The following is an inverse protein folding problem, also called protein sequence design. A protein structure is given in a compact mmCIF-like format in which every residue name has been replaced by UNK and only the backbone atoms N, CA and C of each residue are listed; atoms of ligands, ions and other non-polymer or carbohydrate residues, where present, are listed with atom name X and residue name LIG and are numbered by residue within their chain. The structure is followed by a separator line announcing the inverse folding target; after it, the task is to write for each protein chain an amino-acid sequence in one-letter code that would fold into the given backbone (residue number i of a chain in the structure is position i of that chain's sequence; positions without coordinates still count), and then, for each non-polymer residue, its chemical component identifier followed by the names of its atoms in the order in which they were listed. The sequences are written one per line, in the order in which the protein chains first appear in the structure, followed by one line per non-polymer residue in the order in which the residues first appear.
data_IF_190361490297
#
_entry.id   IF_190361490297
#
_cell.length_a   1.000
_cell.length_b   1.000
_cell.length_c   1.000
_cell.angle_alpha   90.00
_cell.angle_beta   90.00
_cell.angle_gamma   90.00
#
_symmetry.space_group_name_H-M   'P 1'
#
loop_
_entity.id
_entity.type
_entity.pdbx_description
1 polymer ?
#
# COMPACT_ATOMS: atom_id res chain seq x y z
N UNK A 1 -10.65 -3.49 12.65
CA UNK A 1 -11.64 -2.77 12.80
C UNK A 1 -13.09 -2.80 12.03
N UNK A 2 -14.25 -2.42 13.19
CA UNK A 2 -15.46 -2.42 12.61
C UNK A 2 -16.16 -1.18 11.53
N UNK A 3 -16.96 -1.32 11.56
CA UNK A 3 -17.70 -0.35 10.12
C UNK A 3 -17.69 0.65 11.04
N UNK A 4 -18.49 1.08 12.23
CA UNK A 4 -18.18 2.85 12.55
C UNK A 4 -16.86 3.40 12.79
N UNK A 5 -15.98 2.45 12.77
CA UNK A 5 -14.60 2.84 12.50
C UNK A 5 -14.01 3.34 11.50
N UNK A 6 -14.36 2.31 10.36
CA UNK A 6 -14.40 3.02 9.14
C UNK A 6 -14.74 3.78 8.39
N UNK A 7 -15.91 4.12 8.95
CA UNK A 7 -16.70 5.49 8.29
C UNK A 7 -16.32 6.56 9.06
N UNK A 8 -15.89 6.75 10.20
CA UNK A 8 -15.04 7.34 11.15
C UNK A 8 -13.60 8.02 10.33
N UNK A 9 -13.71 6.94 10.27
CA UNK A 9 -12.20 7.33 9.42
C UNK A 9 -12.05 8.06 8.14
N UNK A 10 -13.06 7.37 7.61
CA UNK A 10 -13.67 7.81 5.83
C UNK A 10 -13.75 9.51 6.31
N UNK A 11 -14.34 9.87 6.82
CA UNK A 11 -15.41 11.13 7.35
C UNK A 11 -13.93 11.99 7.49
N UNK A 12 -13.09 11.20 8.40
CA UNK A 12 -11.85 12.00 8.84
C UNK A 12 -10.64 12.47 8.15
N UNK A 13 -10.65 11.79 6.91
CA UNK A 13 -9.91 12.28 5.53
C UNK A 13 -10.40 12.52 4.46
N UNK A 14 -12.15 12.89 4.59
CA UNK A 14 -12.65 13.50 3.46
C UNK A 14 -13.21 12.72 2.77
N UNK A 15 -13.05 11.04 2.67
CA UNK A 15 -13.24 10.41 1.73
C UNK A 15 -14.53 10.05 1.93
N UNK A 16 -15.73 8.95 0.88
CA UNK A 16 -16.60 8.48 0.85
C UNK A 16 -16.34 7.51 1.96
N UNK A 17 -17.39 6.77 3.30
CA UNK A 17 -17.32 6.03 3.95
C UNK A 17 -17.52 4.71 2.86
N UNK A 18 -16.89 3.45 3.21
CA UNK A 18 -16.79 2.21 2.58
C UNK A 18 -18.51 1.68 2.94
N UNK A 19 -18.82 1.68 1.39
CA UNK A 19 -19.95 0.53 1.03
C UNK A 19 -20.01 -0.67 -0.05
N UNK A 20 -20.21 -1.58 0.21
CA UNK A 20 -19.97 -2.58 -1.13
C UNK A 20 -21.13 -4.04 -0.22
N UNK A 21 -21.79 -4.26 -1.70
CA UNK A 21 -22.61 -5.61 -1.93
C UNK A 21 -21.94 -6.80 -1.43
N UNK A 22 -20.62 -7.12 -0.81
CA UNK A 22 -20.18 -7.87 -0.57
C UNK A 22 -18.92 -8.07 -0.79
N UNK A 23 -18.14 -9.07 -0.81
CA UNK A 23 -16.79 -9.32 -0.14
C UNK A 23 -16.19 -9.20 -1.57
N UNK A 24 -16.39 -9.58 -3.35
CA UNK A 24 -15.99 -9.19 -4.08
C UNK A 24 -15.58 -7.99 -4.54
N UNK A 25 -16.49 -7.43 -4.44
CA UNK A 25 -17.07 -5.87 -4.75
C UNK A 25 -16.44 -4.69 -3.63
N UNK A 26 -15.68 -5.34 -2.68
CA UNK A 26 -14.65 -5.25 -1.61
C UNK A 26 -13.23 -4.91 -2.25
N UNK A 27 -12.97 -6.08 -2.70
CA UNK A 27 -12.04 -6.99 -2.89
C UNK A 27 -11.52 -5.66 -4.43
N UNK A 28 -12.41 -5.79 -5.51
CA UNK A 28 -12.52 -5.10 -6.69
C UNK A 28 -12.10 -3.23 -6.25
N UNK A 29 -12.97 -2.56 -5.27
CA UNK A 29 -12.30 -1.38 -5.08
C UNK A 29 -11.15 -1.20 -4.16
N UNK A 30 -10.92 -1.99 -3.32
CA UNK A 30 -9.64 -1.97 -2.79
C UNK A 30 -8.60 -2.55 -3.48
N UNK A 31 -8.60 -3.00 -4.95
CA UNK A 31 -7.32 -3.64 -5.34
C UNK A 31 -7.07 -2.34 -6.57
N UNK A 32 -8.51 -1.49 -7.25
CA UNK A 32 -8.31 -0.56 -7.91
C UNK A 32 -7.83 0.59 -6.67
N UNK A 33 -8.10 0.95 -5.60
CA UNK A 33 -7.39 1.55 -4.83
C UNK A 33 -5.67 1.85 -4.63
N UNK A 34 -5.23 0.60 -4.71
CA UNK A 34 -4.21 -0.08 -4.16
C UNK A 34 -3.52 0.24 -5.77
N UNK A 35 -3.49 0.03 -6.74
CA UNK A 35 -2.81 0.60 -8.37
C UNK A 35 -3.22 2.09 -8.54
N UNK A 36 -4.30 2.57 -7.80
CA UNK A 36 -4.19 3.87 -7.86
C UNK A 36 -3.16 4.92 -6.97
N UNK A 37 -2.81 4.53 -5.80
CA UNK A 37 -1.85 4.79 -5.13
C UNK A 37 -0.13 4.43 -5.68
N UNK A 38 -0.01 3.53 -6.57
CA UNK A 38 1.10 3.11 -6.96
C UNK A 38 1.70 3.93 -7.82
N UNK A 39 -0.01 3.94 -9.23
CA UNK A 39 0.50 5.03 -10.38
C UNK A 39 0.44 6.41 -9.77
N UNK A 40 -0.33 6.65 -9.29
CA UNK A 40 -0.65 8.27 -8.71
C UNK A 40 0.84 9.19 -8.45
N UNK A 41 1.47 8.12 -7.04
CA UNK A 41 2.90 8.31 -6.89
C UNK A 41 3.90 7.69 -7.17
N UNK A 42 4.11 7.46 -8.15
CA UNK A 42 5.14 6.54 -8.79
C UNK A 42 5.86 5.78 -7.84
N UNK A 43 5.35 4.51 -7.35
CA UNK A 43 5.74 3.71 -6.59
C UNK A 43 6.10 2.38 -7.10
N UNK A 44 6.32 2.36 -8.72
CA UNK A 44 6.87 1.33 -9.68
C UNK A 44 8.32 1.11 -9.57
N UNK A 45 8.73 1.60 -9.01
CA UNK A 45 10.43 1.30 -8.43
C UNK A 45 10.39 0.25 -6.89
N UNK A 46 9.05 0.12 -6.18
CA UNK A 46 9.42 -0.79 -5.10
C UNK A 46 7.66 -1.75 -4.95
N UNK A 47 7.21 -1.42 -6.33
CA UNK A 47 6.12 -2.62 -6.82
C UNK A 47 6.44 -3.37 -7.75
N UNK A 48 5.42 -4.22 -8.29
CA UNK A 48 5.20 -4.77 -9.61
C UNK A 48 4.21 -5.61 -9.80
N UNK A 49 3.36 -5.61 -10.85
CA UNK A 49 2.39 -6.32 -11.33
C UNK A 49 2.89 -7.79 -11.80
N UNK A 50 2.20 -9.06 -11.24
CA UNK A 50 2.58 -10.10 -11.19
C UNK A 50 1.39 -10.64 -11.23
N UNK A 51 0.87 -12.00 -12.34
CA UNK A 51 -0.46 -12.27 -12.67
C UNK A 51 -0.73 -13.49 -11.73
N UNK A 52 -1.95 -12.52 -11.11
CA UNK A 52 -2.25 -13.16 -10.22
C UNK A 52 -3.89 -13.87 -10.22
N UNK A 53 -3.95 -14.96 -10.18
CA UNK A 53 -6.20 -15.21 -9.91
C UNK A 53 -6.20 -14.47 -8.69
N UNK A 54 -7.43 -13.76 -8.79
CA UNK A 54 -8.17 -13.61 -7.18
C UNK A 54 -9.34 -12.55 -8.03
N UNK A 55 -10.72 -12.07 -7.22
CA UNK A 55 -11.29 -11.20 -7.65
C UNK A 55 -11.27 -9.79 -7.53
N UNK A 56 -9.72 -9.64 -7.12
CA UNK A 56 -9.59 -8.40 -6.75
C UNK A 56 -8.16 -8.17 -7.15
N UNK A 57 -7.68 -7.21 -8.26
CA UNK A 57 -5.92 -6.59 -8.61
C UNK A 57 -5.55 -6.98 -7.38
N UNK A 58 -5.27 -6.34 -6.50
CA UNK A 58 -4.66 -5.96 -5.84
C UNK A 58 -3.67 -7.23 -5.00
N UNK A 59 -4.41 -8.71 -5.64
CA UNK A 59 -3.45 -10.12 -5.38
C UNK A 59 -2.40 -9.82 -6.47
N UNK A 60 -2.53 -8.77 -7.43
CA UNK A 60 -1.43 -8.96 -8.99
C UNK A 60 -0.36 -8.13 -8.44
N UNK A 61 -0.54 -7.46 -7.51
CA UNK A 61 0.24 -6.04 -6.70
C UNK A 61 1.00 -6.57 -5.84
N UNK A 62 2.51 -6.66 -6.03
CA UNK A 62 3.75 -7.41 -5.51
C UNK A 62 5.08 -6.61 -5.17
N UNK A 63 5.63 -6.88 -3.86
CA UNK A 63 6.81 -6.11 -3.67
C UNK A 63 8.04 -6.32 -4.50
N UNK A 64 8.46 -5.58 -4.91
CA UNK A 64 10.15 -5.94 -6.06
C UNK A 64 10.94 -6.98 -4.67
N UNK A 65 11.75 -7.96 -5.64
CA UNK A 65 12.86 -8.08 -4.74
C UNK A 65 12.28 -9.95 -4.30
N UNK A 66 11.33 -10.47 -4.87
CA UNK A 66 11.12 -11.90 -4.99
C UNK A 66 11.06 -12.44 -6.23
N UNK A 67 11.61 -13.47 -6.75
CA UNK A 67 11.30 -14.34 -7.74
C UNK A 67 9.82 -14.77 -7.67
N UNK A 68 8.96 -14.36 -8.06
CA UNK A 68 7.42 -14.22 -8.05
C UNK A 68 6.80 -15.56 -8.93
N UNK A 69 7.94 -15.32 -9.83
CA UNK A 69 7.43 -16.70 -11.10
C UNK A 69 8.23 -17.61 -11.12
N UNK A 70 9.64 -17.85 -10.12
CA UNK A 70 10.26 -19.23 -9.78
C UNK A 70 9.89 -19.37 -8.93
N UNK A 71 10.67 -19.90 -7.70
CA UNK A 71 10.73 -20.77 -6.41
C UNK A 71 10.54 -19.67 -5.40
N UNK A 72 10.10 -18.53 -5.78
CA UNK A 72 9.58 -17.42 -4.73
C UNK A 72 11.31 -17.13 -3.82
N UNK A 73 12.27 -17.19 -4.16
CA UNK A 73 13.67 -16.53 -3.21
C UNK A 73 13.82 -15.16 -3.44
N UNK A 74 14.69 -14.92 -2.38
CA UNK A 74 14.65 -13.17 -2.76
C UNK A 74 15.98 -12.87 -3.62
N UNK A 75 15.61 -12.27 -4.16
CA UNK A 75 16.63 -11.41 -5.56
C UNK A 75 17.30 -10.20 -4.78
N UNK A 76 18.64 -10.65 -4.32
CA UNK A 76 19.55 -9.37 -3.83
C UNK A 76 19.64 -8.56 -4.44
N UNK A 77 19.83 -8.34 -5.53
CA UNK A 77 20.15 -7.32 -6.39
C UNK A 77 18.70 -6.38 -6.70
N UNK A 78 17.45 -7.07 -6.96
CA UNK A 78 15.89 -6.26 -6.62
C UNK A 78 15.87 -5.87 -5.64
N UNK A 79 15.88 -5.85 -4.28
CA UNK A 79 15.99 -5.57 -2.76
C UNK A 79 17.07 -4.35 -3.29
N UNK A 80 18.42 -4.70 -3.27
CA UNK A 80 19.08 -3.11 -3.45
C UNK A 80 18.69 -2.29 -3.55
N UNK A 81 17.99 -2.64 -5.08
CA UNK A 81 17.00 -1.31 -5.97
C UNK A 81 16.21 -1.13 -5.32
N UNK A 82 15.17 -1.98 -4.78
CA UNK A 82 14.14 -1.50 -3.88
C UNK A 82 14.34 -0.85 -2.93
N UNK A 83 15.53 -0.82 -1.88
CA UNK A 83 15.83 -0.13 -1.02
C UNK A 83 16.35 1.11 -1.29
N UNK A 84 17.34 1.32 -2.22
CA UNK A 84 17.72 2.57 -3.23
C UNK A 84 16.74 3.49 -3.33
N UNK A 85 15.48 3.12 -4.19
CA UNK A 85 15.13 3.46 -4.69
C UNK A 85 13.84 4.24 -3.19
N UNK A 86 13.39 3.22 -2.36
CA UNK A 86 12.70 3.91 -1.19
C UNK A 86 13.81 4.98 -0.40
N UNK A 87 14.90 4.54 -0.29
CA UNK A 87 15.38 6.00 0.47
C UNK A 87 15.33 7.43 -0.49
N UNK A 88 15.36 7.24 -1.52
CA UNK A 88 15.30 8.70 -2.13
C UNK A 88 14.21 9.21 -2.78
N UNK A 89 12.91 8.38 -2.27
CA UNK A 89 11.63 9.00 -2.73
C UNK A 89 10.95 9.70 -1.45
N UNK A 90 10.40 10.72 -1.68
CA UNK A 90 10.05 12.06 -0.47
C UNK A 90 8.90 11.20 0.32
N UNK A 91 8.48 12.04 1.81
CA UNK A 91 8.39 12.16 2.68
C UNK A 91 6.60 11.02 2.59
N UNK A 92 6.03 12.06 1.49
CA UNK A 92 4.54 11.51 0.91
C UNK A 92 4.73 9.60 0.55
N UNK A 93 5.98 9.80 -0.80
CA UNK A 93 6.38 8.18 -0.79
C UNK A 93 6.04 7.60 -0.60
N UNK A 94 7.18 7.77 0.98
CA UNK A 94 7.32 6.92 1.71
C UNK A 94 6.38 6.39 2.86
N UNK A 95 5.07 7.37 2.64
CA UNK A 95 4.25 6.88 4.06
C UNK A 95 3.34 5.92 2.87
N UNK A 96 3.06 5.99 1.99
CA UNK A 96 2.32 5.30 0.88
C UNK A 96 3.09 4.05 0.54
N UNK A 97 4.46 3.71 0.58
CA UNK A 97 5.12 2.82 -0.09
C UNK A 97 4.79 1.75 1.43
N UNK A 98 5.19 2.79 2.68
CA UNK A 98 4.77 1.83 3.84
C UNK A 98 3.76 1.14 4.35
N UNK A 99 2.57 2.39 3.82
CA UNK A 99 0.71 1.69 4.06
C UNK A 99 0.62 0.66 3.19
N UNK A 100 1.24 0.82 1.63
CA UNK A 100 0.77 -0.64 1.41
C UNK A 100 1.69 -1.81 1.57
N UNK A 101 3.03 -1.27 2.00
CA UNK A 101 3.63 -3.11 2.89
C UNK A 101 2.60 -3.04 3.73
N UNK A 102 2.31 -2.28 4.85
CA UNK A 102 1.69 -3.08 5.79
C UNK A 102 0.19 -3.78 5.37
N UNK A 103 -0.35 -3.29 4.58
CA UNK A 103 -1.37 -4.12 4.03
C UNK A 103 -0.98 -5.03 3.18
N UNK A 104 0.06 -5.20 2.43
CA UNK A 104 0.41 -6.47 1.98
C UNK A 104 0.67 -7.59 3.14
N UNK A 105 1.51 -7.33 3.76
CA UNK A 105 2.33 -8.15 5.00
C UNK A 105 1.98 -7.31 6.34
N UNK A 106 1.12 -7.59 7.08
CA UNK A 106 0.97 -7.11 8.22
C UNK A 106 1.59 -7.67 10.03
N UNK A 107 2.92 -8.50 9.52
CA UNK A 107 3.62 -8.97 10.32
C UNK A 107 5.19 -8.08 9.94
N UNK A 108 6.39 -8.11 11.13
CA UNK A 108 6.91 -7.23 11.01
C UNK A 108 8.00 -7.41 9.40
N UNK A 109 7.76 -6.19 8.47
CA UNK A 109 9.17 -6.46 7.78
C UNK A 109 10.63 -6.95 8.21
N UNK A 110 10.65 -8.02 7.00
CA UNK A 110 12.38 -8.82 7.82
C UNK A 110 13.16 -8.95 6.44
N UNK A 111 12.69 -8.38 5.06
CA UNK A 111 12.74 -8.67 3.86
C UNK A 111 13.14 -7.38 2.92
N UNK A 112 12.13 -6.70 2.82
CA UNK A 112 12.08 -5.65 1.72
C UNK A 112 13.19 -4.18 1.91
N UNK A 113 12.18 -3.55 3.49
CA UNK A 113 12.77 -2.28 3.83
C UNK A 113 13.99 -2.56 4.91
N UNK A 114 14.14 -3.76 5.41
CA UNK A 114 15.46 -3.70 6.38
C UNK A 114 16.49 -2.98 6.24
N UNK A 115 17.04 -2.19 6.72
CA UNK A 115 18.05 -0.90 7.20
C UNK A 115 17.70 0.36 6.60
N UNK A 116 16.24 0.65 5.86
CA UNK A 116 15.73 1.62 5.52
C UNK A 116 14.89 2.23 6.63
N UNK A 117 15.10 3.98 5.98
CA UNK A 117 14.18 4.56 7.47
C UNK A 117 12.59 4.19 6.91
N UNK A 118 12.34 3.91 7.99
CA UNK A 118 10.69 3.45 7.97
C UNK A 118 9.93 4.42 9.51
N UNK A 119 10.33 4.39 10.30
CA UNK A 119 9.76 4.95 11.43
C UNK A 119 9.55 6.50 11.21
N UNK A 120 7.98 6.19 11.01
CA UNK A 120 7.26 8.01 10.59
C UNK A 120 6.66 7.67 11.88
N UNK A 121 6.18 8.67 12.71
CA UNK A 121 5.23 8.60 13.53
C UNK A 121 3.64 8.87 12.90
N UNK A 122 2.71 8.16 13.49
CA UNK A 122 1.56 8.34 13.05
C UNK A 122 1.09 9.90 12.88
N UNK A 123 1.50 10.88 13.65
CA UNK A 123 0.96 12.27 13.72
C UNK A 123 1.82 13.05 12.47
N UNK A 124 3.08 12.76 12.11
CA UNK A 124 4.17 13.21 11.03
C UNK A 124 3.19 12.50 9.45
N UNK A 125 3.20 11.11 9.86
CA UNK A 125 2.20 10.94 8.15
C UNK A 125 1.29 11.66 8.03
N UNK A 126 0.33 11.79 9.37
CA UNK A 126 -0.94 12.46 9.09
C UNK A 126 -0.87 14.32 8.30
N UNK A 127 0.26 14.31 8.84
CA UNK A 127 0.54 16.23 8.49
C UNK A 127 1.08 15.82 7.18
N UNK A 128 1.84 14.94 7.36
CA UNK A 128 2.66 14.63 5.38
C UNK A 128 1.11 14.66 4.49
N UNK A 129 -0.05 13.53 5.14
CA UNK A 129 -0.70 13.41 3.54
C UNK A 129 -1.79 14.74 3.70
N UNK A 130 -1.58 15.36 5.02
CA UNK A 130 -2.70 16.61 4.72
C UNK A 130 -2.15 17.55 3.85
N UNK A 131 -0.59 18.05 4.18
CA UNK A 131 0.06 18.62 3.46
C UNK A 131 -0.14 18.93 1.95
N UNK A 132 0.13 17.57 1.27
CA UNK A 132 0.20 16.98 0.24
C UNK A 132 -1.29 16.98 -0.53
N UNK A 133 -2.31 17.12 0.26
CA UNK A 133 -3.62 16.73 -0.51
C UNK A 133 -3.86 15.08 -0.53
N UNK A 134 -3.29 14.29 0.01
CA UNK A 134 -3.39 12.57 -0.25
C UNK A 134 -4.39 11.94 0.83
N UNK A 135 -4.87 12.99 1.80
CA UNK A 135 -5.51 12.38 2.76
C UNK A 135 -6.71 11.45 2.52
N UNK A 136 -7.48 12.27 1.61
CA UNK A 136 -8.52 11.25 0.90
C UNK A 136 -8.21 10.35 0.34
N UNK A 137 -7.27 10.26 -0.82
CA UNK A 137 -6.74 8.93 -1.28
C UNK A 137 -6.41 7.88 -0.74
N UNK A 138 -5.27 8.23 0.56
CA UNK A 138 -5.01 7.18 1.32
C UNK A 138 -6.20 6.52 2.43
N UNK A 139 -7.02 7.50 2.66
CA UNK A 139 -8.01 7.05 3.56
C UNK A 139 -8.79 6.04 2.92
N UNK A 140 -9.47 6.42 1.75
CA UNK A 140 -9.61 5.25 1.10
C UNK A 140 -9.65 4.00 0.55
N UNK A 141 -7.76 3.99 0.32
CA UNK A 141 -6.94 2.76 0.26
C UNK A 141 -7.39 2.04 1.55
N UNK A 142 -7.10 3.00 3.14
CA UNK A 142 -7.22 1.98 3.83
C UNK A 142 -8.92 1.48 4.85
N UNK A 143 -9.79 2.28 4.53
CA UNK A 143 -10.89 1.97 4.85
C UNK A 143 -11.66 1.43 3.94
N UNK A 144 -11.28 0.72 2.46
CA UNK A 144 -11.49 -0.24 1.95
C UNK A 144 -10.80 -1.37 1.86
N UNK A 145 -9.43 -1.59 2.86
CA UNK A 145 -8.98 -2.77 2.79
C UNK A 145 -9.34 -4.03 2.56
N UNK A 146 -9.52 -5.47 1.64
CA UNK A 146 -10.14 -6.15 1.75
C UNK A 146 -9.84 -7.08 1.98
N UNK A 147 -8.42 -7.23 2.78
CA UNK A 147 -7.42 -8.26 3.11
C UNK A 147 -6.36 -8.43 1.52
N UNK A 148 -5.02 -9.01 1.93
CA UNK A 148 -4.45 -9.59 1.28
C UNK A 148 -3.92 -10.90 1.11
#
# INVERSE_FOLDING_TARGET
MDYTEHAALAMACGCTPPSFEGSDARARIFGKAAWNIVNTYDLNSCFMRFDSAGNGDHYSLRPRGIDWAGDWAVIPADIKELRRAYRAMSPLQKVMVLTIMRLYNQSKDKIYLTGCPTKISAAEAMTILRDNAALPAWGHLVTHYAGW
#
